data_IF_228454683899
#
_entry.id   IF_228454683899
#
_cell.length_a   1.000
_cell.length_b   1.000
_cell.length_c   1.000
_cell.angle_alpha   90.00
_cell.angle_beta   90.00
_cell.angle_gamma   90.00
#
_symmetry.space_group_name_H-M   'P 1'
#
loop_
_entity.id
_entity.type
_entity.pdbx_description
1 polymer ?
#
# COMPACT_ATOMS: atom_id res chain seq x y z
N UNK A 1 -44.59 -37.04 68.47
CA UNK A 1 -44.17 -37.23 66.85
C UNK A 1 -43.69 -36.25 65.98
N UNK A 2 -42.43 -36.25 65.88
CA UNK A 2 -41.74 -35.52 65.18
C UNK A 2 -40.60 -36.18 64.24
N UNK A 3 -40.54 -36.56 62.95
CA UNK A 3 -39.28 -37.65 62.55
C UNK A 3 -38.40 -36.32 61.35
N UNK A 4 -37.43 -36.74 61.85
CA UNK A 4 -35.98 -35.95 61.07
C UNK A 4 -35.90 -36.52 59.95
N UNK A 5 -36.54 -36.75 58.43
CA UNK A 5 -36.13 -37.35 57.47
C UNK A 5 -34.57 -35.73 56.94
N UNK A 6 -33.91 -36.31 56.22
CA UNK A 6 -33.09 -35.76 54.92
C UNK A 6 -31.91 -35.13 55.76
N UNK A 7 -30.17 -35.85 55.65
CA UNK A 7 -30.27 -34.91 54.24
C UNK A 7 -28.55 -35.75 53.85
N UNK A 8 -28.80 -37.14 53.32
CA UNK A 8 -27.75 -37.63 52.95
C UNK A 8 -27.11 -37.82 51.44
N UNK A 9 -26.09 -37.21 50.80
CA UNK A 9 -26.17 -37.10 49.66
C UNK A 9 -25.86 -35.65 48.74
N UNK A 10 -24.25 -34.98 49.07
CA UNK A 10 -23.59 -34.89 47.71
C UNK A 10 -22.50 -34.19 48.00
N UNK A 11 -21.36 -34.34 48.91
CA UNK A 11 -20.02 -34.21 48.41
C UNK A 11 -19.21 -34.67 48.00
N UNK A 12 -19.58 -34.81 46.38
CA UNK A 12 -18.50 -35.06 45.39
C UNK A 12 -18.69 -34.33 44.20
N UNK A 13 -18.11 -33.64 43.38
CA UNK A 13 -17.70 -33.40 42.03
C UNK A 13 -17.44 -31.54 41.99
N UNK A 14 -16.21 -31.24 42.49
CA UNK A 14 -15.40 -30.31 41.94
C UNK A 14 -14.47 -30.92 41.57
N UNK A 15 -14.43 -31.14 40.21
CA UNK A 15 -13.61 -31.43 39.32
C UNK A 15 -13.03 -30.10 38.77
N UNK A 16 -11.69 -30.67 38.43
CA UNK A 16 -11.01 -29.29 37.83
C UNK A 16 -11.33 -28.77 36.67
N UNK A 17 -12.06 -27.66 36.20
CA UNK A 17 -12.16 -27.46 34.38
C UNK A 17 -10.82 -27.57 33.92
N UNK A 18 -10.73 -28.60 33.05
CA UNK A 18 -9.75 -28.37 32.16
C UNK A 18 -9.60 -27.39 31.00
N UNK A 19 -9.10 -25.92 31.26
CA UNK A 19 -9.79 -25.12 30.01
C UNK A 19 -8.49 -25.93 29.05
N UNK A 20 -9.10 -26.62 27.43
CA UNK A 20 -8.49 -26.69 26.35
C UNK A 20 -8.13 -25.92 25.82
N UNK A 21 -6.78 -25.24 25.75
CA UNK A 21 -6.15 -23.71 24.95
C UNK A 21 -6.14 -24.54 23.34
N UNK A 22 -7.33 -24.29 22.91
CA UNK A 22 -7.23 -23.94 21.23
C UNK A 22 -6.31 -23.23 20.80
N UNK A 23 -5.05 -23.72 20.26
CA UNK A 23 -3.80 -22.48 20.12
C UNK A 23 -4.62 -22.36 18.31
N UNK A 24 -4.82 -21.29 18.41
CA UNK A 24 -5.55 -20.67 16.78
C UNK A 24 -4.63 -21.26 15.49
N UNK A 25 -5.48 -22.23 14.72
CA UNK A 25 -4.21 -22.45 13.38
C UNK A 25 -3.48 -21.35 13.11
N UNK A 26 -2.39 -21.19 12.89
CA UNK A 26 -1.33 -20.60 12.43
C UNK A 26 -1.43 -19.72 11.37
N UNK A 27 -2.13 -18.27 11.69
CA UNK A 27 -2.98 -17.48 10.56
C UNK A 27 -1.89 -17.51 9.19
N UNK A 28 -2.40 -17.79 8.25
CA UNK A 28 -2.11 -17.97 6.68
C UNK A 28 -1.05 -16.60 7.15
N UNK A 29 0.02 -16.35 6.77
CA UNK A 29 0.67 -15.00 6.78
C UNK A 29 0.22 -14.41 5.41
N UNK A 30 -0.74 -13.42 5.59
CA UNK A 30 -1.22 -12.57 4.45
C UNK A 30 -0.24 -11.94 3.60
N UNK A 31 0.25 -12.26 2.06
CA UNK A 31 1.15 -11.91 1.40
C UNK A 31 1.20 -10.66 1.04
N UNK A 32 2.37 -9.88 1.38
CA UNK A 32 2.44 -8.92 1.68
C UNK A 32 1.91 -8.23 0.12
N UNK A 33 0.71 -6.81 0.03
CA UNK A 33 0.52 -6.43 -1.27
C UNK A 33 1.76 -6.17 -2.01
N UNK A 34 1.73 -6.71 -3.30
CA UNK A 34 2.61 -6.22 -4.45
C UNK A 34 2.66 -4.91 -5.07
N UNK A 35 3.65 -4.18 -4.87
CA UNK A 35 3.37 -2.42 -5.30
C UNK A 35 4.36 -2.93 -6.70
N UNK A 36 3.99 -1.64 -7.61
CA UNK A 36 4.58 -1.22 -9.07
C UNK A 36 4.56 0.49 -8.26
N UNK A 37 5.68 0.94 -8.78
CA UNK A 37 6.59 1.88 -8.95
C UNK A 37 6.86 2.95 -9.80
N UNK A 38 6.25 4.33 -9.82
CA UNK A 38 7.07 5.25 -10.81
C UNK A 38 7.49 6.78 -10.41
N UNK A 39 8.27 7.41 -10.72
CA UNK A 39 8.33 8.57 -10.56
C UNK A 39 8.17 9.40 -11.31
N UNK A 40 7.05 10.77 -10.98
CA UNK A 40 6.75 11.69 -11.70
C UNK A 40 7.85 12.83 -11.81
N UNK A 41 8.37 13.29 -12.66
CA UNK A 41 9.83 13.89 -12.86
C UNK A 41 8.77 15.42 -13.16
N UNK A 42 9.09 16.62 -12.87
CA UNK A 42 9.06 17.90 -13.08
C UNK A 42 10.60 18.15 -13.03
N UNK A 43 11.12 18.61 -14.60
CA UNK A 43 12.34 19.16 -14.83
C UNK A 43 12.25 20.66 -14.87
N UNK A 44 12.79 21.35 -14.39
CA UNK A 44 13.07 22.83 -13.79
C UNK A 44 11.69 23.21 -12.88
N UNK A 45 12.47 24.23 -11.82
CA UNK A 45 11.36 24.59 -10.65
C UNK A 45 10.61 25.60 -11.34
N UNK A 46 10.31 26.14 -12.22
CA UNK A 46 9.12 27.33 -12.81
C UNK A 46 8.18 26.27 -13.11
N UNK A 47 6.53 26.05 -11.97
CA UNK A 47 5.64 25.83 -12.41
C UNK A 47 4.97 25.96 -13.54
N UNK A 48 5.17 26.55 -14.33
CA UNK A 48 4.37 26.75 -15.72
C UNK A 48 5.69 25.33 -16.93
N UNK A 49 5.49 24.16 -16.64
CA UNK A 49 4.51 22.91 -17.14
C UNK A 49 5.81 22.42 -17.64
N UNK A 50 6.92 22.84 -18.25
CA UNK A 50 7.50 21.65 -19.91
C UNK A 50 8.20 21.07 -19.75
N UNK A 51 8.32 20.38 -18.88
CA UNK A 51 9.35 19.01 -18.34
C UNK A 51 8.35 18.07 -17.42
N UNK A 52 7.01 17.29 -17.57
CA UNK A 52 6.77 16.47 -17.01
C UNK A 52 6.79 15.30 -17.47
N UNK A 53 7.24 13.94 -16.83
CA UNK A 53 7.75 12.97 -17.82
C UNK A 53 7.66 12.32 -16.59
N UNK A 54 6.83 10.21 -16.89
CA UNK A 54 7.31 9.54 -15.64
C UNK A 54 8.56 8.88 -16.08
N UNK A 55 9.11 8.64 -15.05
CA UNK A 55 10.42 7.53 -14.45
C UNK A 55 9.98 6.14 -14.59
N UNK A 56 10.20 4.80 -14.79
CA UNK A 56 9.22 4.24 -14.51
C UNK A 56 10.34 2.32 -14.92
N UNK A 57 11.59 2.92 -14.91
CA UNK A 57 12.71 1.98 -14.78
C UNK A 57 12.90 1.99 -16.55
N UNK A 58 12.77 2.53 -17.52
CA UNK A 58 12.35 2.38 -18.73
C UNK A 58 13.99 2.06 -19.20
N UNK A 59 15.03 2.59 -18.97
CA UNK A 59 16.22 2.76 -19.37
C UNK A 59 17.08 1.33 -18.21
N UNK A 60 16.08 0.64 -17.82
CA UNK A 60 16.98 -0.41 -16.86
C UNK A 60 17.20 -1.26 -17.91
N UNK A 61 18.35 -2.59 -18.23
CA UNK A 61 18.65 -3.49 -19.29
C UNK A 61 17.63 -4.60 -18.86
N UNK A 62 17.40 -4.88 -20.05
CA UNK A 62 16.26 -5.92 -19.59
C UNK A 62 14.26 -5.71 -18.81
N UNK A 63 14.22 -4.19 -18.82
CA UNK A 63 12.81 -4.01 -18.26
C UNK A 63 12.14 -4.57 -19.29
N UNK A 64 10.93 -5.27 -18.73
CA UNK A 64 9.95 -5.48 -19.80
C UNK A 64 8.74 -4.33 -19.69
N UNK A 65 8.79 -4.41 -21.57
CA UNK A 65 7.86 -3.22 -21.77
C UNK A 65 6.67 -3.27 -21.12
N UNK A 66 5.97 -1.77 -20.33
CA UNK A 66 5.35 -1.61 -19.90
C UNK A 66 4.06 -1.02 -20.48
N UNK A 67 2.99 -1.21 -21.40
CA UNK A 67 2.90 -0.44 -22.69
C UNK A 67 1.63 0.43 -21.91
N UNK A 68 1.36 0.47 -20.86
CA UNK A 68 0.18 1.49 -19.70
C UNK A 68 1.31 2.02 -19.33
N UNK A 69 1.87 2.40 -18.82
CA UNK A 69 3.53 3.16 -18.27
C UNK A 69 3.55 3.96 -19.27
N UNK A 70 3.77 3.61 -20.64
CA UNK A 70 4.11 4.00 -21.58
C UNK A 70 3.33 5.08 -22.57
N UNK A 71 1.84 4.50 -22.12
CA UNK A 71 0.64 5.32 -22.58
C UNK A 71 0.57 6.48 -21.85
N UNK A 72 1.01 5.96 -20.30
CA UNK A 72 0.35 7.48 -18.85
C UNK A 72 1.39 8.48 -19.34
N UNK A 73 3.03 8.07 -19.46
CA UNK A 73 4.04 9.01 -19.97
C UNK A 73 3.27 10.19 -20.99
N UNK A 74 3.31 9.12 -21.75
CA UNK A 74 2.69 10.27 -23.14
C UNK A 74 1.67 11.13 -22.87
N UNK A 75 0.88 10.83 -21.79
CA UNK A 75 -0.41 11.11 -21.43
C UNK A 75 0.07 12.69 -20.60
N UNK A 76 0.83 12.68 -19.31
CA UNK A 76 1.83 13.28 -18.55
C UNK A 76 2.66 14.47 -19.27
N UNK A 77 3.55 13.71 -20.40
CA UNK A 77 3.93 15.09 -20.69
C UNK A 77 3.57 15.81 -21.75
N UNK A 78 2.26 15.80 -22.14
CA UNK A 78 1.15 16.55 -22.22
C UNK A 78 0.47 17.81 -21.66
N UNK A 79 0.41 16.64 -20.23
CA UNK A 79 0.07 18.02 -19.34
C UNK A 79 1.32 18.95 -19.38
N UNK A 80 0.55 20.49 -18.30
CA UNK A 80 1.96 21.54 -18.01
C UNK A 80 1.35 21.45 -17.11
N UNK A 81 0.79 20.96 -15.92
CA UNK A 81 0.44 21.10 -14.55
C UNK A 81 1.29 20.11 -13.76
N UNK A 82 1.69 19.71 -12.97
CA UNK A 82 1.69 19.00 -11.49
C UNK A 82 0.46 18.39 -11.12
N UNK A 83 -0.54 19.24 -10.63
CA UNK A 83 -1.66 18.77 -10.16
C UNK A 83 -2.62 18.23 -10.88
N UNK A 84 -2.51 18.47 -12.13
CA UNK A 84 -3.42 17.83 -13.25
C UNK A 84 -2.49 16.32 -13.88
N UNK A 85 -1.37 16.52 -13.58
CA UNK A 85 -0.43 14.74 -13.66
C UNK A 85 -1.09 14.79 -12.59
N UNK A 86 -0.70 14.44 -11.46
CA UNK A 86 -1.08 13.97 -10.29
C UNK A 86 -2.48 13.58 -10.26
N UNK A 87 -3.73 13.81 -10.35
CA UNK A 87 -5.37 13.80 -11.04
C UNK A 87 -5.06 12.64 -11.70
N UNK A 88 -4.53 12.93 -12.96
CA UNK A 88 -4.82 12.08 -13.61
C UNK A 88 -3.77 10.56 -13.28
N UNK A 89 -3.10 10.63 -12.75
CA UNK A 89 -2.84 9.41 -12.01
C UNK A 89 -3.04 8.90 -10.78
N UNK A 90 -3.74 9.58 -10.40
CA UNK A 90 -4.42 8.35 -8.81
C UNK A 90 -5.71 8.26 -10.01
N UNK A 91 -6.48 8.46 -10.98
CA UNK A 91 -7.18 8.66 -11.74
C UNK A 91 -7.23 6.85 -12.53
N UNK A 92 -6.15 6.32 -12.65
CA UNK A 92 -5.00 5.35 -12.85
C UNK A 92 -4.74 4.51 -12.03
N UNK A 93 -5.01 4.75 -10.10
CA UNK A 93 -5.15 4.27 -9.27
C UNK A 93 -3.44 4.22 -8.87
N UNK A 94 -3.03 5.28 -9.16
CA UNK A 94 -1.61 5.72 -8.46
C UNK A 94 -2.08 6.67 -7.32
N UNK A 95 -1.13 6.57 -6.35
CA UNK A 95 -1.01 7.23 -5.17
C UNK A 95 0.56 7.49 -4.94
N UNK A 96 0.32 8.86 -4.62
CA UNK A 96 1.70 9.30 -4.40
C UNK A 96 2.31 9.42 -2.73
N UNK A 97 3.55 8.71 -2.51
CA UNK A 97 3.64 8.45 -1.29
C UNK A 97 5.05 8.90 -0.70
N UNK A 98 5.86 10.05 -1.49
CA UNK A 98 7.06 10.51 -1.45
C UNK A 98 6.92 11.70 -2.49
N UNK A 99 7.76 13.07 -1.96
CA UNK A 99 8.11 14.14 -2.86
C UNK A 99 9.71 14.66 -2.31
N UNK A 100 10.45 14.86 -3.45
CA UNK A 100 11.94 14.88 -3.28
C UNK A 100 12.31 15.73 -4.52
N UNK A 101 12.83 16.83 -4.19
CA UNK A 101 13.44 17.75 -4.92
C UNK A 101 15.06 18.14 -5.02
N UNK A 102 15.60 18.00 -5.78
CA UNK A 102 17.42 17.65 -6.27
C UNK A 102 17.51 19.40 -6.09
N UNK A 103 18.48 19.68 -5.19
CA UNK A 103 18.82 21.13 -5.25
C UNK A 103 19.86 21.36 -6.36
N UNK A 104 19.99 22.05 -7.27
CA UNK A 104 20.42 22.30 -8.47
C UNK A 104 20.15 23.51 -9.57
N UNK A 105 21.49 24.02 -10.07
CA UNK A 105 20.54 24.81 -11.43
C UNK A 105 19.40 24.26 -12.24
N UNK A 106 19.82 22.79 -11.82
CA UNK A 106 18.04 22.46 -12.90
C UNK A 106 17.55 21.74 -11.70
N UNK A 107 17.16 22.26 -10.91
CA UNK A 107 16.31 22.24 -9.74
C UNK A 107 14.66 21.11 -10.18
N UNK A 108 14.66 19.76 -10.26
CA UNK A 108 14.17 18.98 -10.27
C UNK A 108 13.17 18.58 -9.35
N UNK A 109 11.76 18.02 -9.36
CA UNK A 109 11.27 17.84 -8.28
C UNK A 109 10.50 16.14 -8.80
N UNK A 110 11.09 15.37 -7.72
CA UNK A 110 10.41 13.45 -8.20
C UNK A 110 8.77 13.42 -7.18
N UNK A 111 7.87 12.94 -7.84
CA UNK A 111 6.85 12.75 -6.97
C UNK A 111 6.54 11.02 -7.25
N UNK A 112 7.52 10.38 -5.67
CA UNK A 112 7.47 8.54 -6.02
C UNK A 112 6.08 8.51 -5.76
N UNK A 113 5.51 7.63 -7.10
CA UNK A 113 4.38 6.67 -7.11
C UNK A 113 4.20 5.71 -6.63
N UNK A 114 2.91 4.76 -6.35
CA UNK A 114 3.02 3.52 -6.27
C UNK A 114 1.21 3.07 -6.46
N UNK A 115 1.28 1.85 -6.79
CA UNK A 115 -0.15 1.49 -7.31
C UNK A 115 0.25 0.21 -6.68
N UNK A 116 -1.17 -1.00 -6.36
CA UNK A 116 -0.82 -2.21 -5.76
C UNK A 116 -1.63 -3.03 -7.97
N UNK A 117 -0.23 -4.29 -7.52
CA UNK A 117 -0.82 -5.27 -8.45
C UNK A 117 -1.85 -6.01 -8.90
#
# INVERSE_FOLDING_TARGET
MRNPLLFVLALALTGPAAFSQTIPPPASAARAPQYEHCILVLEDAYHAGNSLHLEYGQDVRKAAPKPELLQANATVRRLNSVVAALDYMSSQGWECINVNSLPGATAETGYLLRRAK
#
